data_IF_329559023956
#
_entry.id   IF_329559023956
#
_cell.length_a   1.000
_cell.length_b   1.000
_cell.length_c   1.000
_cell.angle_alpha   90.00
_cell.angle_beta   90.00
_cell.angle_gamma   90.00
#
_symmetry.space_group_name_H-M   'P 1'
#
loop_
_entity.id
_entity.type
_entity.pdbx_description
1 polymer ?
#
# COMPACT_ATOMS: atom_id res chain seq x y z
N UNK A 1 -7.81 4.98 -12.29
CA UNK A 1 -7.31 4.30 -10.98
C UNK A 1 -6.39 5.08 -10.28
N UNK A 2 -5.19 5.10 -10.34
CA UNK A 2 -4.32 6.10 -9.42
C UNK A 2 -4.58 7.40 -8.77
N UNK A 3 -5.69 8.02 -9.80
CA UNK A 3 -6.80 9.30 -9.00
C UNK A 3 -7.58 8.70 -7.96
N UNK A 4 -8.11 7.61 -8.23
CA UNK A 4 -9.01 6.89 -7.37
C UNK A 4 -8.31 6.57 -6.25
N UNK A 5 -6.79 6.22 -6.22
CA UNK A 5 -5.94 5.62 -4.93
C UNK A 5 -5.71 6.89 -4.07
N UNK A 6 -5.62 7.95 -4.77
CA UNK A 6 -5.27 9.12 -4.08
C UNK A 6 -6.45 9.50 -3.40
N UNK A 7 -7.29 9.29 -4.03
CA UNK A 7 -9.19 9.98 -3.18
C UNK A 7 -9.02 8.91 -2.19
N UNK A 8 -9.37 7.87 -2.41
CA UNK A 8 -9.37 7.19 -1.32
C UNK A 8 -8.45 7.06 -0.25
N UNK A 9 -7.63 7.09 -0.20
CA UNK A 9 -6.14 7.92 0.85
C UNK A 9 -6.87 8.86 1.25
N UNK A 10 -7.03 10.14 0.90
CA UNK A 10 -7.59 11.48 1.63
C UNK A 10 -8.65 10.76 2.56
N UNK A 11 -9.54 9.99 2.23
CA UNK A 11 -10.22 9.86 2.80
C UNK A 11 -10.56 9.13 3.85
N UNK A 12 -9.32 8.10 3.98
CA UNK A 12 -8.60 7.01 5.08
C UNK A 12 -7.99 8.94 6.33
N UNK A 13 -6.85 9.38 5.65
CA UNK A 13 -6.43 10.73 6.63
C UNK A 13 -7.54 11.89 7.05
N UNK A 14 -8.73 11.73 6.62
CA UNK A 14 -10.18 12.51 6.76
C UNK A 14 -10.66 11.76 7.90
N UNK A 15 -11.13 10.87 7.37
CA UNK A 15 -11.37 9.86 8.84
C UNK A 15 -10.73 9.84 10.03
N UNK A 16 -8.91 9.57 10.01
CA UNK A 16 -8.21 9.70 11.09
C UNK A 16 -8.30 10.97 11.76
N UNK A 17 -8.77 11.86 11.07
CA UNK A 17 -7.89 13.42 11.75
C UNK A 17 -9.34 14.05 11.67
N UNK A 18 -10.87 13.69 11.63
CA UNK A 18 -11.67 14.55 11.74
C UNK A 18 -13.33 13.78 12.13
N UNK A 19 -12.84 12.62 12.45
CA UNK A 19 -13.96 11.71 12.65
C UNK A 19 -13.38 10.67 13.89
N UNK A 20 -14.21 10.67 15.26
CA UNK A 20 -14.08 9.61 16.51
C UNK A 20 -14.24 8.61 15.75
N UNK A 21 -12.78 7.60 16.03
CA UNK A 21 -12.60 6.35 15.78
C UNK A 21 -13.84 5.33 16.66
N UNK A 22 -13.79 4.51 15.65
CA UNK A 22 -14.85 3.45 16.45
C UNK A 22 -16.08 3.55 15.77
N UNK A 23 -16.60 4.98 15.10
CA UNK A 23 -17.84 5.48 14.68
C UNK A 23 -18.06 4.44 13.08
N UNK A 24 -18.83 4.65 12.87
CA UNK A 24 -19.53 3.67 11.63
C UNK A 24 -19.04 4.04 10.53
N UNK A 25 -19.41 5.66 10.24
CA UNK A 25 -18.22 6.59 8.60
C UNK A 25 -17.57 6.86 9.15
N UNK A 26 -16.62 6.70 10.30
CA UNK A 26 -14.78 6.68 10.19
C UNK A 26 -14.69 5.64 10.10
N UNK A 27 -15.08 4.08 10.17
CA UNK A 27 -14.60 2.85 10.08
C UNK A 27 -14.88 2.39 8.72
N UNK A 28 -16.16 2.97 7.89
CA UNK A 28 -16.50 2.96 6.69
C UNK A 28 -15.37 3.19 5.74
N UNK A 29 -14.86 4.83 6.30
CA UNK A 29 -13.88 5.84 5.11
C UNK A 29 -12.60 5.39 5.32
N UNK A 30 -12.18 4.79 6.46
CA UNK A 30 -10.72 3.87 6.89
C UNK A 30 -10.89 2.68 5.90
N UNK A 31 -12.12 2.04 5.91
CA UNK A 31 -12.26 0.60 5.07
C UNK A 31 -11.37 0.78 3.28
N UNK A 32 -12.73 1.77 2.78
CA UNK A 32 -12.26 2.48 1.75
C UNK A 32 -10.81 3.02 1.36
N UNK A 33 -10.23 3.57 2.26
CA UNK A 33 -8.87 3.89 2.14
C UNK A 33 -8.04 2.54 2.24
N UNK A 34 -8.06 1.70 2.69
CA UNK A 34 -6.93 0.48 2.32
C UNK A 34 -7.06 -0.42 0.77
N UNK A 35 -8.01 0.66 0.24
CA UNK A 35 -7.63 0.49 -1.06
C UNK A 35 -6.53 0.62 -2.09
N UNK A 36 -6.14 2.10 -1.72
CA UNK A 36 -4.69 2.46 -1.57
C UNK A 36 -3.22 1.53 -1.91
N UNK A 37 -3.42 1.09 -0.83
CA UNK A 37 -1.56 0.18 -0.73
C UNK A 37 -1.90 -0.97 -1.48
N UNK A 38 -2.87 -1.86 -2.28
CA UNK A 38 -2.39 -2.57 -3.07
C UNK A 38 -2.30 -2.15 -4.27
N UNK A 39 -3.26 -0.80 -4.37
CA UNK A 39 -3.26 -0.34 -5.83
C UNK A 39 -1.77 0.12 -6.31
N UNK A 40 -1.50 0.75 -5.01
CA UNK A 40 0.01 1.33 -5.02
C UNK A 40 1.21 0.36 -5.18
N UNK A 41 1.21 -0.61 -4.56
CA UNK A 41 2.03 -1.68 -4.34
C UNK A 41 2.06 -2.30 -6.13
N UNK A 42 0.91 -2.78 -6.57
CA UNK A 42 0.75 -3.06 -8.07
C UNK A 42 1.30 -2.17 -9.16
N UNK A 43 1.33 -1.10 -8.59
CA UNK A 43 1.58 0.16 -10.07
C UNK A 43 2.91 0.40 -9.92
N UNK A 44 3.52 -0.13 -8.66
CA UNK A 44 4.78 -0.05 -8.15
C UNK A 44 5.91 -1.14 -8.78
N UNK A 45 5.38 -2.30 -8.62
CA UNK A 45 5.08 -3.52 -9.51
C UNK A 45 6.05 -3.20 -11.04
N UNK A 46 4.66 -2.39 -11.72
CA UNK A 46 4.49 -2.44 -12.88
C UNK A 46 4.80 -1.12 -13.44
N UNK A 47 5.48 0.11 -12.61
CA UNK A 47 6.66 0.87 -12.84
C UNK A 47 8.29 0.51 -12.31
N UNK A 48 8.48 -0.51 -12.19
CA UNK A 48 9.79 -1.16 -11.75
C UNK A 48 10.49 -1.85 -13.07
N UNK A 49 8.70 -2.67 -14.10
CA UNK A 49 9.67 -3.11 -15.28
C UNK A 49 9.31 -2.25 -16.52
N UNK A 50 8.33 -0.89 -16.23
CA UNK A 50 8.28 0.09 -17.48
C UNK A 50 9.11 1.30 -17.09
N UNK A 51 10.20 1.15 -15.79
CA UNK A 51 10.99 2.38 -15.60
C UNK A 51 12.18 2.40 -16.94
N UNK A 52 12.81 3.07 -17.35
CA UNK A 52 14.04 2.98 -18.26
C UNK A 52 14.84 3.23 -16.92
N UNK A 53 14.69 3.39 -16.19
CA UNK A 53 15.97 4.24 -15.03
C UNK A 53 15.30 3.85 -13.39
N UNK A 54 16.14 2.47 -12.33
CA UNK A 54 15.61 2.65 -11.37
C UNK A 54 16.02 3.55 -10.94
N UNK A 55 17.40 4.38 -10.69
CA UNK A 55 17.89 5.35 -9.99
C UNK A 55 17.25 6.31 -10.04
N UNK A 56 16.86 7.01 -11.50
CA UNK A 56 15.57 8.08 -10.95
C UNK A 56 14.40 7.95 -10.55
N UNK A 57 13.83 6.19 -10.84
CA UNK A 57 12.71 5.99 -10.43
C UNK A 57 12.72 6.41 -8.65
N UNK A 58 13.35 5.47 -8.06
CA UNK A 58 13.75 5.38 -6.92
C UNK A 58 14.14 7.22 -6.12
N UNK A 59 15.10 8.03 -6.70
CA UNK A 59 14.90 9.33 -6.75
C UNK A 59 13.69 10.05 -6.01
N UNK A 60 12.87 9.94 -7.65
CA UNK A 60 11.53 10.49 -7.58
C UNK A 60 10.92 9.62 -6.32
N UNK A 61 10.63 8.78 -5.98
CA UNK A 61 9.67 8.54 -4.62
C UNK A 61 10.75 8.64 -2.98
N UNK A 62 11.46 8.71 -2.79
CA UNK A 62 12.60 9.70 -1.73
C UNK A 62 12.03 11.07 -1.97
N UNK A 63 12.34 11.73 -2.98
CA UNK A 63 11.67 13.28 -2.54
C UNK A 63 10.18 13.49 -2.42
N UNK A 64 9.57 12.58 -3.27
CA UNK A 64 7.88 12.44 -2.86
C UNK A 64 7.71 12.03 -1.23
N UNK A 65 8.27 11.41 -0.93
CA UNK A 65 8.71 10.53 0.70
C UNK A 65 9.16 11.90 1.63
N UNK A 66 10.10 12.30 0.58
CA UNK A 66 10.15 13.72 1.88
C UNK A 66 9.22 14.99 2.04
N UNK A 67 8.85 15.31 0.93
CA UNK A 67 7.38 16.24 0.72
C UNK A 67 6.32 16.07 1.35
N UNK A 68 6.14 14.59 1.25
CA UNK A 68 4.44 14.25 1.86
C UNK A 68 5.07 14.14 3.52
N UNK A 69 6.26 13.84 3.85
CA UNK A 69 6.36 13.81 5.38
C UNK A 69 6.11 14.74 6.56
N UNK A 70 6.15 16.00 6.24
CA UNK A 70 6.31 17.15 6.68
C UNK A 70 4.14 17.11 6.76
N UNK A 71 3.35 17.36 5.93
CA UNK A 71 2.03 17.29 6.07
C UNK A 71 1.84 16.37 6.71
N UNK A 72 2.21 14.92 6.96
CA UNK A 72 1.81 13.76 7.43
C UNK A 72 2.35 13.85 8.88
N UNK A 73 3.16 14.53 9.19
CA UNK A 73 3.81 14.62 10.92
C UNK A 73 2.98 15.53 11.01
N UNK A 74 2.62 16.57 10.34
CA UNK A 74 1.69 17.49 11.15
C UNK A 74 -0.22 17.46 11.01
N UNK A 75 -0.50 16.34 10.26
CA UNK A 75 -1.87 15.67 10.28
C UNK A 75 -2.07 15.15 11.85
N UNK A 76 -0.98 13.76 11.64
CA UNK A 76 -1.35 12.83 12.43
C UNK A 76 -0.69 13.28 14.34
N UNK A 77 -0.17 14.07 13.99
CA UNK A 77 0.51 14.92 15.53
C UNK A 77 0.72 13.97 16.19
N UNK A 78 1.77 13.03 15.49
CA UNK A 78 2.63 11.66 15.81
C UNK A 78 4.38 11.79 16.90
N UNK A 79 3.88 11.79 18.25
CA UNK A 79 5.06 11.80 18.69
C UNK A 79 6.60 10.82 18.46
N UNK A 80 5.92 9.70 17.62
CA UNK A 80 6.96 8.63 17.22
C UNK A 80 7.58 9.51 15.72
N UNK A 81 8.64 8.77 15.11
CA UNK A 81 8.68 9.18 13.94
C UNK A 81 8.09 8.57 12.90
N UNK A 82 6.95 8.12 12.47
CA UNK A 82 6.20 7.08 11.71
C UNK A 82 7.02 7.66 10.38
N UNK A 83 7.07 7.24 9.62
CA UNK A 83 7.52 7.05 8.19
C UNK A 83 6.32 7.07 7.50
N UNK A 84 5.69 8.01 6.39
CA UNK A 84 4.77 7.77 5.47
C UNK A 84 4.59 6.06 4.59
N UNK A 85 3.16 6.26 4.05
CA UNK A 85 3.15 5.89 2.95
C UNK A 85 4.10 5.25 1.86
N UNK A 86 4.94 6.63 1.58
CA UNK A 86 5.68 7.11 0.36
C UNK A 86 6.92 6.14 0.81
N UNK A 87 7.62 6.40 1.88
CA UNK A 87 8.48 5.46 2.15
C UNK A 87 8.56 4.42 2.94
N UNK A 88 7.30 3.57 2.81
CA UNK A 88 7.15 1.99 2.42
C UNK A 88 7.13 1.81 1.39
N UNK A 89 6.20 2.45 0.31
CA UNK A 89 6.94 2.23 -1.62
C UNK A 89 8.47 2.30 -1.94
N UNK A 90 9.04 3.10 -1.29
CA UNK A 90 10.37 3.49 -1.81
C UNK A 90 11.29 2.18 -1.47
N UNK A 91 10.56 1.70 0.15
CA UNK A 91 11.45 0.30 0.94
C UNK A 91 11.52 -0.36 -0.13
N UNK A 92 9.83 -1.17 -0.71
CA UNK A 92 9.24 -2.03 -1.51
C UNK A 92 10.22 -2.11 -2.59
N UNK A 93 10.14 -0.79 -3.41
CA UNK A 93 10.90 -0.58 -4.97
C UNK A 93 12.42 -1.16 -4.54
N UNK A 94 13.00 -0.70 -3.42
CA UNK A 94 14.47 -0.93 -3.26
C UNK A 94 14.42 -2.44 -3.31
N UNK A 95 13.47 -3.18 -2.19
CA UNK A 95 13.87 -4.83 -2.35
C UNK A 95 13.85 -5.36 -3.77
N UNK A 96 12.47 -4.99 -4.88
CA UNK A 96 12.93 -5.33 -5.99
C UNK A 96 13.99 -4.91 -6.86
N UNK A 97 14.23 -3.99 -6.27
CA UNK A 97 15.62 -3.75 -7.17
C UNK A 97 16.89 -4.62 -6.85
N UNK A 98 17.15 -5.14 -5.19
CA UNK A 98 17.90 -6.06 -4.82
C UNK A 98 17.79 -7.13 -5.18
N UNK A 99 15.91 -8.05 -5.25
CA UNK A 99 15.95 -9.33 -5.49
C UNK A 99 15.98 -9.51 -6.92
N UNK A 100 15.60 -8.77 -8.29
CA UNK A 100 16.34 -9.17 -9.14
C UNK A 100 17.82 -8.51 -9.93
N UNK A 101 18.75 -7.97 -8.76
CA UNK A 101 19.86 -7.65 -8.95
C UNK A 101 20.73 -8.86 -8.68
N UNK A 102 22.16 -8.77 -8.82
CA UNK A 102 23.10 -9.63 -9.13
C UNK A 102 23.53 -10.10 -7.34
N UNK A 103 23.31 -8.81 -6.85
CA UNK A 103 23.71 -9.26 -5.44
C UNK A 103 22.96 -10.24 -4.87
N UNK A 104 21.49 -10.53 -4.74
CA UNK A 104 20.75 -11.24 -4.38
C UNK A 104 21.33 -13.00 -4.91
N UNK A 105 21.75 -12.96 -6.41
CA UNK A 105 21.96 -14.19 -7.32
C UNK A 105 23.14 -14.56 -6.15
N UNK A 106 24.31 -13.68 -6.13
CA UNK A 106 24.93 -14.20 -5.27
C UNK A 106 25.00 -14.35 -3.78
N UNK A 107 23.91 -14.40 -3.19
CA UNK A 107 23.66 -14.51 -1.40
C UNK A 107 23.92 -13.34 -1.09
N UNK A 108 23.96 -12.24 -1.21
CA UNK A 108 24.79 -10.69 -0.54
C UNK A 108 23.29 -10.06 -0.28
N UNK A 109 22.49 -10.13 -1.31
CA UNK A 109 21.48 -9.76 -1.28
C UNK A 109 20.34 -9.86 -0.36
N UNK A 110 20.53 -11.04 0.34
CA UNK A 110 19.40 -11.54 1.47
C UNK A 110 19.72 -10.71 2.82
N UNK A 111 20.86 -10.09 3.43
CA UNK A 111 20.75 -9.19 4.56
C UNK A 111 20.64 -7.62 3.95
N UNK A 112 20.52 -7.45 2.96
CA UNK A 112 20.01 -5.94 2.21
C UNK A 112 18.70 -5.92 2.35
N UNK A 113 17.94 -7.19 1.91
CA UNK A 113 16.40 -7.31 2.13
C UNK A 113 16.24 -6.92 3.35
N UNK A 114 16.38 -8.18 4.28
CA UNK A 114 16.06 -8.42 5.58
C UNK A 114 16.44 -6.65 6.77
N UNK A 115 17.51 -5.91 5.75
CA UNK A 115 17.61 -4.52 5.97
C UNK A 115 17.03 -3.79 6.02
N UNK A 116 16.09 -3.58 4.81
CA UNK A 116 14.80 -3.15 4.08
C UNK A 116 13.71 -3.30 4.77
N UNK A 117 13.34 -4.57 5.02
CA UNK A 117 12.28 -4.94 5.54
C UNK A 117 12.07 -4.35 7.02
N UNK A 118 13.35 -4.27 7.56
CA UNK A 118 14.17 -3.82 9.19
C UNK A 118 13.17 -2.67 9.16
N UNK A 119 13.48 -1.64 8.39
CA UNK A 119 13.76 -0.29 8.05
C UNK A 119 11.61 -0.03 7.36
N UNK A 120 11.24 -0.80 7.07
CA UNK A 120 9.76 -0.40 6.70
C UNK A 120 9.25 -0.57 7.92
N UNK A 121 9.44 -1.22 8.92
CA UNK A 121 8.22 -1.43 10.18
C UNK A 121 8.31 -0.10 10.95
N UNK A 122 9.20 0.93 10.24
CA UNK A 122 8.83 2.16 10.88
C UNK A 122 7.87 3.01 9.89
N UNK A 123 7.67 2.69 9.09
CA UNK A 123 6.43 3.19 7.92
C UNK A 123 5.04 2.21 8.44
N UNK A 124 3.83 3.77 7.84
CA UNK A 124 2.50 3.72 7.69
C UNK A 124 1.80 2.31 7.41
N UNK A 125 2.49 1.54 6.37
CA UNK A 125 2.28 0.45 5.64
C UNK A 125 3.35 -0.97 6.16
N UNK A 126 4.03 -0.49 7.15
CA UNK A 126 5.41 -1.48 7.50
C UNK A 126 5.85 -2.47 6.75
N UNK A 127 5.69 -3.96 7.19
CA UNK A 127 6.00 -5.40 6.48
C UNK A 127 5.54 -5.50 5.66
N UNK A 128 3.73 -5.20 5.52
CA UNK A 128 2.89 -5.17 4.17
C UNK A 128 3.11 -4.79 2.96
N UNK A 129 3.58 -3.54 3.00
CA UNK A 129 3.38 -3.23 1.30
C UNK A 129 5.21 -3.69 1.18
N UNK A 130 6.03 -3.88 1.29
CA UNK A 130 6.96 -4.98 0.67
C UNK A 130 6.64 -6.32 0.33
N UNK A 131 5.84 -7.13 1.89
CA UNK A 131 5.43 -7.80 1.62
C UNK A 131 4.25 -8.42 0.04
N UNK A 132 3.48 -7.29 -0.32
CA UNK A 132 2.41 -7.23 -0.82
C UNK A 132 3.09 -6.92 -2.64
N UNK A 133 4.28 -6.19 -2.43
CA UNK A 133 5.11 -5.73 -3.74
C UNK A 133 5.62 -7.13 -3.92
N UNK A 134 6.25 -8.11 -3.31
CA UNK A 134 6.75 -9.23 -3.93
C UNK A 134 5.58 -9.98 -4.39
N UNK A 135 4.88 -10.22 -3.47
CA UNK A 135 3.41 -11.32 -3.83
C UNK A 135 3.02 -10.65 -5.33
N UNK A 136 2.78 -9.31 -5.52
CA UNK A 136 2.20 -8.99 -7.04
C UNK A 136 3.52 -8.95 -8.01
N UNK A 137 4.71 -8.91 -7.58
CA UNK A 137 5.99 -9.17 -8.96
C UNK A 137 5.66 -10.67 -9.30
N UNK A 138 5.95 -11.40 -7.69
CA UNK A 138 5.34 -13.10 -8.10
C UNK A 138 4.24 -13.36 -9.29
N UNK A 139 3.36 -12.95 -9.12
CA UNK A 139 2.07 -12.61 -9.75
C UNK A 139 1.79 -12.42 -11.09
N UNK A 140 3.22 -11.66 -11.43
CA UNK A 140 3.26 -10.75 -13.01
C UNK A 140 1.74 -10.41 -13.56
N UNK A 141 1.89 -10.19 -14.62
CA UNK A 141 0.27 -10.27 -15.70
C UNK A 141 -0.39 -11.12 -15.63
N UNK A 142 -0.63 -12.76 -14.86
CA UNK A 142 -1.30 -13.78 -14.95
C UNK A 142 -2.75 -13.42 -14.23
N UNK A 143 -3.53 -12.90 -15.17
CA UNK A 143 -5.31 -12.94 -14.21
C UNK A 143 -5.36 -13.69 -13.14
N UNK A 144 -4.85 -15.07 -13.09
CA UNK A 144 -5.59 -16.18 -12.46
C UNK A 144 -4.53 -16.00 -11.09
N UNK A 145 -3.42 -15.66 -11.25
CA UNK A 145 -2.28 -15.20 -9.50
C UNK A 145 -3.05 -14.15 -9.12
N UNK A 146 -3.21 -12.60 -9.97
CA UNK A 146 -3.05 -11.85 -9.88
C UNK A 146 -5.12 -11.93 -8.60
N UNK A 147 -5.29 -12.37 -9.50
CA UNK A 147 -6.94 -12.73 -8.71
C UNK A 147 -6.63 -13.72 -6.95
N UNK A 148 -5.58 -14.16 -6.77
CA UNK A 148 -5.14 -15.48 -5.69
C UNK A 148 -4.46 -14.50 -4.98
N UNK A 149 -3.34 -13.21 -5.96
CA UNK A 149 -2.72 -12.46 -4.70
C UNK A 149 -4.33 -11.31 -3.80
N UNK A 150 -4.69 -10.38 -4.55
CA UNK A 150 -5.63 -9.28 -4.20
C UNK A 150 -6.60 -10.49 -3.39
N UNK A 151 -7.20 -11.73 -3.20
CA UNK A 151 -8.04 -12.23 -2.83
C UNK A 151 -6.93 -12.31 -1.05
N UNK A 152 -6.00 -13.11 -1.20
CA UNK A 152 -5.01 -13.35 -0.48
C UNK A 152 -4.65 -11.54 0.61
N UNK A 153 -3.77 -10.78 -0.08
CA UNK A 153 -4.23 -9.20 0.34
C UNK A 153 -5.38 -9.17 1.25
N UNK A 154 -6.38 -8.83 0.24
CA UNK A 154 -7.69 -8.64 1.38
C UNK A 154 -7.72 -9.80 2.64
N UNK A 155 -7.05 -10.81 2.94
CA UNK A 155 -7.49 -11.66 3.91
C UNK A 155 -6.90 -10.92 4.56
N UNK A 156 -5.36 -10.83 4.67
CA UNK A 156 -4.52 -10.13 5.37
C UNK A 156 -4.67 -8.77 5.79
N UNK A 157 -5.56 -8.19 5.41
CA UNK A 157 -5.58 -6.88 6.06
C UNK A 157 -7.09 -6.96 6.62
N UNK A 158 -7.98 -7.92 6.55
CA UNK A 158 -8.71 -8.47 7.73
C UNK A 158 -8.07 -9.36 8.85
N UNK A 159 -7.30 -9.70 8.89
CA UNK A 159 -6.83 -10.62 9.78
C UNK A 159 -5.87 -9.42 10.47
N UNK A 160 -5.71 -8.55 9.78
CA UNK A 160 -4.28 -7.75 10.83
C UNK A 160 -5.59 -6.29 11.64
N UNK A 161 -6.85 -6.33 10.56
CA UNK A 161 -7.64 -5.36 11.32
C UNK A 161 -8.22 -6.24 12.36
N UNK A 162 -8.55 -7.58 12.80
CA UNK A 162 -9.38 -8.29 14.00
C UNK A 162 -8.05 -8.38 14.96
N UNK A 163 -6.50 -8.53 14.48
CA UNK A 163 -6.11 -8.87 15.84
C UNK A 163 -5.71 -7.70 16.07
N UNK A 164 -5.92 -6.08 15.24
CA UNK A 164 -6.17 -4.78 16.05
C UNK A 164 -6.82 -4.92 17.24
N UNK A 165 -8.42 -4.96 16.34
CA UNK A 165 -9.59 -4.85 17.48
C UNK A 165 -9.74 -5.71 19.00
N UNK A 166 -8.76 -6.67 18.34
CA UNK A 166 -8.54 -7.80 19.42
C UNK A 166 -7.51 -7.57 20.65
N UNK A 167 -6.88 -6.51 20.36
CA UNK A 167 -5.91 -5.85 21.43
C UNK A 167 -6.36 -4.71 21.77
N UNK A 168 -7.05 -3.90 21.34
CA UNK A 168 -7.49 -2.67 21.75
C UNK A 168 -8.79 -3.11 22.58
N UNK A 169 -9.48 -3.33 22.65
CA UNK A 169 -11.39 -3.48 23.17
C UNK A 169 -11.12 -4.81 24.24
N UNK A 170 -10.24 -5.42 24.36
CA UNK A 170 -10.95 -7.00 25.07
C UNK A 170 -12.20 -7.44 23.99
N UNK A 171 -12.21 -8.12 24.31
CA UNK A 171 -13.73 -8.90 23.55
C UNK A 171 -14.83 -7.84 23.57
N UNK A 172 -14.19 -6.93 22.46
CA UNK A 172 -15.67 -6.63 21.76
C UNK A 172 -16.85 -6.83 21.99
N UNK A 173 -17.85 -6.42 22.02
CA UNK A 173 -19.51 -6.68 21.58
C UNK A 173 -19.20 -7.52 20.00
N UNK A 174 -19.70 -8.61 19.82
CA UNK A 174 -19.15 -9.29 18.64
C UNK A 174 -20.09 -8.72 17.27
N UNK A 175 -21.09 -8.02 17.82
CA UNK A 175 -21.14 -7.12 16.05
C UNK A 175 -20.53 -6.50 15.63
N UNK A 176 -19.53 -5.20 16.48
CA UNK A 176 -18.98 -4.32 16.42
C UNK A 176 -17.34 -4.33 15.83
N UNK A 177 -16.79 -5.35 16.34
CA UNK A 177 -15.40 -5.62 15.48
C UNK A 177 -15.86 -6.54 14.26
N UNK A 178 -16.75 -7.33 14.31
CA UNK A 178 -16.76 -7.51 13.01
C UNK A 178 -17.17 -6.99 11.88
N UNK A 179 -17.96 -5.33 11.99
CA UNK A 179 -18.15 -5.18 10.71
C UNK A 179 -16.49 -4.31 10.58
N UNK A 180 -16.01 -3.65 11.64
CA UNK A 180 -15.22 -3.34 11.63
C UNK A 180 -14.15 -4.36 10.27
N UNK A 181 -13.87 -5.22 10.72
CA UNK A 181 -12.93 -6.26 9.62
C UNK A 181 -13.84 -6.37 8.38
N UNK A 182 -15.06 -6.29 8.61
CA UNK A 182 -15.44 -6.45 7.09
C UNK A 182 -15.33 -5.03 6.31
N UNK A 183 -15.30 -3.78 6.87
CA UNK A 183 -15.04 -2.54 6.12
C UNK A 183 -14.09 -2.54 5.38
N UNK A 184 -12.83 -2.73 6.76
CA UNK A 184 -11.28 -3.13 6.04
C UNK A 184 -11.17 -3.92 5.04
N UNK A 185 -11.75 -5.31 4.70
CA UNK A 185 -11.55 -5.57 3.42
C UNK A 185 -12.33 -5.10 2.30
N UNK A 186 -13.56 -3.90 2.06
CA UNK A 186 -13.64 -3.36 1.04
C UNK A 186 -12.86 -2.95 0.44
N UNK A 187 -12.01 -2.32 0.95
CA UNK A 187 -11.04 -0.83 0.01
C UNK A 187 -10.09 -2.63 -0.76
N UNK A 188 -9.24 -3.58 -0.32
CA UNK A 188 -8.36 -4.40 -1.02
C UNK A 188 -9.29 -4.87 -1.91
N UNK A 189 -10.66 -5.77 -1.71
CA UNK A 189 -11.61 -6.11 -2.78
C UNK A 189 -11.63 -5.38 -3.78
N UNK A 190 -12.35 -4.50 -3.76
CA UNK A 190 -12.37 -3.26 -4.60
C UNK A 190 -11.14 -2.60 -5.55
N UNK A 191 -10.23 -2.74 -4.83
CA UNK A 191 -8.73 -3.10 -5.85
C UNK A 191 -8.79 -3.77 -6.52
N UNK A 192 -8.82 -5.30 -6.28
CA UNK A 192 -8.40 -6.28 -6.81
C UNK A 192 -9.79 -6.33 -8.56
N UNK A 193 -10.60 -5.78 -7.83
CA UNK A 193 -12.23 -5.67 -9.28
C UNK A 193 -11.85 -4.69 -9.51
N UNK A 194 -11.08 -3.15 -9.51
CA UNK A 194 -10.44 -2.13 -10.50
C UNK A 194 -9.10 -2.78 -11.10
N UNK A 195 -8.42 -3.45 -11.05
CA UNK A 195 -7.10 -3.94 -11.49
C UNK A 195 -7.64 -4.61 -12.64
N UNK A 196 -8.49 -5.77 -12.10
CA UNK A 196 -8.55 -7.29 -12.78
C UNK A 196 -9.42 -7.16 -13.95
N UNK A 197 -10.65 -5.92 -14.14
CA UNK A 197 -11.54 -5.53 -14.64
C UNK A 197 -11.76 -4.42 -15.50
N UNK A 198 -10.85 -3.30 -14.77
CA UNK A 198 -10.78 -2.11 -15.19
C UNK A 198 -9.60 -1.33 -15.53
N UNK A 199 -8.65 -2.41 -15.45
CA UNK A 199 -7.31 -2.04 -15.87
C UNK A 199 -6.85 -2.39 -16.80
N UNK A 200 -6.44 -2.04 -18.21
CA UNK A 200 -6.28 -2.63 -19.81
C UNK A 200 -4.16 -2.05 -19.85
N UNK A 201 -3.84 -1.38 -18.77
CA UNK A 201 -2.15 -2.09 -19.04
C UNK A 201 -1.85 -0.41 -19.75
N UNK A 202 -2.75 0.11 -20.87
CA UNK A 202 -2.30 1.31 -21.53
C UNK A 202 -2.40 2.75 -20.87
N UNK A 203 -1.36 3.63 -21.04
CA UNK A 203 -1.74 5.02 -21.16
C UNK A 203 -2.71 5.39 -21.94
N UNK A 204 -3.22 6.46 -21.03
CA UNK A 204 -4.34 7.32 -21.48
C UNK A 204 -3.65 8.06 -22.32
N UNK A 205 -4.19 8.07 -23.53
CA UNK A 205 -3.63 8.82 -24.90
C UNK A 205 -4.05 9.95 -25.13
N UNK A 206 -4.96 10.54 -24.22
CA UNK A 206 -5.50 12.10 -23.71
C UNK A 206 -4.55 12.56 -23.15
N UNK A 207 -3.80 11.95 -22.49
CA UNK A 207 -3.41 13.28 -21.20
C UNK A 207 -1.93 14.02 -22.23
N UNK A 208 -1.36 13.85 -23.33
CA UNK A 208 -0.56 14.38 -24.22
C UNK A 208 -0.73 15.37 -24.99
N UNK A 209 -2.02 15.64 -24.94
CA UNK A 209 -2.42 16.41 -25.74
C UNK A 209 -2.76 18.29 -24.70
N UNK A 210 -3.00 18.29 -23.38
CA UNK A 210 -3.14 19.17 -22.06
C UNK A 210 -1.37 19.70 -21.89
N UNK A 211 -0.89 19.13 -22.33
CA UNK A 211 1.06 19.66 -22.05
C UNK A 211 1.78 20.36 -23.21
N UNK A 212 0.83 20.41 -24.64
CA UNK A 212 2.02 21.02 -25.08
C UNK A 212 1.97 22.66 -25.54
#
# INVERSE_FOLDING_TARGET
IKMIAMLTMFFNHFSHVFLTAGTYPAEFLKGIGYFTAPVMCYFLVEGFYKTSSRRAYAKRLFVFALMSQVPYFLAFNREAAVLNMMFSLLFSFLILCVFHGEAFRRGKGQLQIAGLFFLSVFSDWSVLAPAFTLLFDRAGQERKKLQKTFLFVTAVVGINEAASVAQTEGVLGFPEGAVRVLFSMIGPALAGLCILYGYNGERAKKGRQVLK
#
